data_IF_384223684238
#
_entry.id   IF_384223684238
#
_cell.length_a   1.000
_cell.length_b   1.000
_cell.length_c   1.000
_cell.angle_alpha   90.00
_cell.angle_beta   90.00
_cell.angle_gamma   90.00
#
_symmetry.space_group_name_H-M   'P 1'
#
loop_
_entity.id
_entity.type
_entity.pdbx_description
1 polymer ?
#
# COMPACT_ATOMS: atom_id res chain seq x y z
N UNK A 1 18.58 3.24 -14.51
CA UNK A 1 18.77 2.66 -13.29
C UNK A 1 18.13 3.44 -12.14
N UNK A 2 17.48 4.41 -12.12
CA UNK A 2 16.90 4.90 -11.00
C UNK A 2 15.29 4.48 -10.74
N UNK A 3 14.71 3.82 -11.71
CA UNK A 3 13.35 3.14 -11.02
C UNK A 3 13.19 2.16 -10.34
N UNK A 4 14.17 1.21 -10.17
CA UNK A 4 14.20 0.17 -8.95
C UNK A 4 14.34 0.47 -7.42
N UNK A 5 15.20 1.73 -7.68
CA UNK A 5 15.68 2.27 -6.05
C UNK A 5 14.07 2.53 -5.33
N UNK A 6 13.09 3.50 -6.14
CA UNK A 6 11.83 4.22 -5.79
C UNK A 6 11.11 3.13 -5.46
N UNK A 7 10.94 1.96 -5.83
CA UNK A 7 10.29 0.61 -5.76
C UNK A 7 10.93 0.11 -4.40
N UNK A 8 11.83 -0.43 -4.03
CA UNK A 8 12.65 -0.43 -3.19
C UNK A 8 12.26 0.37 -1.92
N UNK A 9 12.27 1.11 -1.88
CA UNK A 9 12.26 1.93 -0.80
C UNK A 9 10.62 2.24 -0.39
N UNK A 10 9.43 2.47 -1.47
CA UNK A 10 8.25 1.68 -1.54
C UNK A 10 7.66 0.64 -0.66
N UNK A 11 8.71 -0.40 -0.96
CA UNK A 11 8.06 -1.29 -0.20
C UNK A 11 8.84 -1.69 1.31
N UNK A 12 9.74 -0.83 0.84
CA UNK A 12 10.20 -1.00 2.73
C UNK A 12 9.82 0.02 3.34
N UNK A 13 8.96 0.91 3.16
CA UNK A 13 8.12 2.46 3.85
C UNK A 13 6.86 1.35 4.03
N UNK A 14 6.20 0.44 3.11
CA UNK A 14 5.06 -0.26 3.64
C UNK A 14 5.24 -1.38 4.64
N UNK A 15 6.44 -2.10 4.69
CA UNK A 15 7.06 -2.65 5.96
C UNK A 15 7.05 -2.08 6.86
N UNK A 16 7.56 -1.33 7.41
CA UNK A 16 7.45 -0.28 8.13
C UNK A 16 5.87 -0.12 8.93
N UNK A 17 4.88 0.44 8.47
CA UNK A 17 3.51 0.33 8.52
C UNK A 17 2.78 -0.61 8.74
N UNK A 18 3.38 -1.55 8.38
CA UNK A 18 2.88 -3.38 9.23
C UNK A 18 3.16 -3.37 10.46
N UNK A 19 4.02 -3.18 10.62
CA UNK A 19 4.97 -3.80 12.05
C UNK A 19 4.82 -2.47 13.03
N UNK A 20 4.42 -1.47 12.89
CA UNK A 20 3.70 -0.48 13.92
C UNK A 20 2.80 -0.95 14.54
N UNK A 21 1.64 -1.64 13.88
CA UNK A 21 -0.04 -2.12 14.45
C UNK A 21 0.25 -3.15 15.45
N UNK A 22 1.49 -3.78 15.42
CA UNK A 22 1.67 -4.95 16.37
C UNK A 22 2.73 -4.41 17.48
N UNK A 23 2.59 -3.36 17.39
CA UNK A 23 3.89 -2.80 18.87
C UNK A 23 2.73 -1.78 20.02
N UNK A 24 1.44 -1.13 18.92
CA UNK A 24 0.76 -0.25 20.27
C UNK A 24 0.05 -1.38 21.14
N UNK A 25 -0.19 -2.84 20.83
CA UNK A 25 -0.86 -3.96 22.09
C UNK A 25 0.07 -3.81 22.84
N UNK A 26 0.07 -3.54 23.84
CA UNK A 26 0.56 -3.12 25.32
C UNK A 26 2.26 -4.22 25.17
N UNK A 27 2.75 -2.84 25.07
CA UNK A 27 4.41 -3.55 25.93
C UNK A 27 4.43 -3.04 27.54
N UNK A 28 3.55 -4.63 27.85
CA UNK A 28 3.68 -4.71 29.51
C UNK A 28 5.42 -5.06 29.32
N UNK A 29 5.78 -4.06 29.85
CA UNK A 29 7.69 -4.06 30.29
C UNK A 29 7.49 -5.00 31.56
N UNK A 30 8.24 -5.92 30.62
CA UNK A 30 8.72 -7.13 31.57
C UNK A 30 9.57 -6.29 32.69
N UNK A 31 9.91 -6.08 34.03
CA UNK A 31 10.74 -6.25 35.29
C UNK A 31 11.81 -6.66 34.16
N UNK A 32 12.87 -5.15 34.06
CA UNK A 32 14.08 -5.37 33.57
C UNK A 32 14.23 -5.16 32.11
N UNK A 33 13.39 -4.80 31.16
CA UNK A 33 13.44 -4.07 30.04
C UNK A 33 13.96 -2.81 29.76
N UNK A 34 14.93 -2.32 29.03
CA UNK A 34 15.26 -1.20 28.78
C UNK A 34 14.45 -0.11 28.34
N UNK A 35 14.07 0.90 29.66
CA UNK A 35 12.59 1.64 29.00
C UNK A 35 13.09 2.32 27.82
N UNK A 36 12.20 2.70 26.90
CA UNK A 36 11.90 3.16 25.91
C UNK A 36 12.88 4.50 25.67
N UNK A 37 13.69 4.95 24.68
CA UNK A 37 14.53 6.13 24.99
C UNK A 37 13.52 7.60 25.07
N UNK A 38 13.97 8.22 26.45
CA UNK A 38 13.28 9.22 26.11
C UNK A 38 12.52 10.33 24.93
N UNK A 39 11.43 10.93 24.64
CA UNK A 39 10.80 11.37 23.65
C UNK A 39 10.87 10.66 22.45
N UNK A 40 10.85 9.01 22.12
CA UNK A 40 10.67 8.06 21.09
C UNK A 40 9.16 8.18 20.72
N UNK A 41 8.09 8.03 22.21
CA UNK A 41 7.09 8.31 22.00
C UNK A 41 6.28 9.58 21.24
N UNK A 42 6.42 10.66 21.81
CA UNK A 42 6.44 11.73 21.48
C UNK A 42 6.63 12.16 19.59
N UNK A 43 7.82 11.72 19.47
CA UNK A 43 8.86 11.70 17.97
C UNK A 43 7.72 10.85 16.89
N UNK A 44 7.25 9.75 17.36
CA UNK A 44 6.32 8.76 16.61
C UNK A 44 5.05 9.42 16.33
N UNK A 45 4.66 9.90 17.94
CA UNK A 45 3.35 10.54 17.30
C UNK A 45 3.33 12.05 16.40
N UNK A 46 4.16 12.60 16.60
CA UNK A 46 4.71 13.89 16.05
C UNK A 46 4.72 12.92 14.24
N UNK A 47 5.57 12.27 14.06
CA UNK A 47 5.92 11.59 12.56
C UNK A 47 4.52 11.11 11.90
N UNK A 48 3.86 10.28 12.90
CA UNK A 48 2.59 9.35 12.54
C UNK A 48 1.63 11.16 12.08
N UNK A 49 1.34 12.17 12.18
CA UNK A 49 0.87 13.10 12.21
C UNK A 49 0.94 13.63 10.77
N UNK A 50 2.63 14.45 10.68
CA UNK A 50 2.75 14.64 9.50
C UNK A 50 2.80 13.59 8.51
N UNK A 51 2.76 12.39 8.64
CA UNK A 51 1.98 11.61 7.49
C UNK A 51 1.00 11.53 6.74
N UNK A 52 0.18 11.79 8.20
CA UNK A 52 -1.56 12.21 7.99
C UNK A 52 -1.76 13.27 7.36
N UNK A 53 -1.15 14.47 7.52
CA UNK A 53 -0.71 15.34 6.91
C UNK A 53 -0.69 15.44 5.33
N UNK A 54 0.36 14.91 5.37
CA UNK A 54 1.04 14.49 3.92
C UNK A 54 0.00 13.90 3.06
N UNK A 55 -1.05 12.68 3.63
CA UNK A 55 -2.12 11.98 3.13
C UNK A 55 -3.13 13.03 2.83
N UNK A 56 -3.39 13.75 3.69
CA UNK A 56 -4.43 14.99 3.17
C UNK A 56 -3.93 15.59 2.03
N UNK A 57 -2.65 16.23 1.91
CA UNK A 57 -2.43 16.86 0.59
C UNK A 57 -2.52 16.24 -0.34
N UNK A 58 -1.65 14.97 -0.53
CA UNK A 58 -1.90 14.30 -1.23
C UNK A 58 -3.23 13.52 -2.01
N UNK A 59 -4.09 13.34 -1.31
CA UNK A 59 -5.89 13.71 -1.81
C UNK A 59 -6.50 14.36 -1.98
N UNK A 60 -6.18 15.45 -1.65
CA UNK A 60 -6.79 16.70 -2.32
C UNK A 60 -6.19 17.28 -3.99
N UNK A 61 -4.78 16.57 -3.38
CA UNK A 61 -4.19 17.21 -5.19
C UNK A 61 -4.87 16.10 -5.59
N UNK A 62 -4.94 14.72 -5.54
CA UNK A 62 -5.43 13.62 -6.70
C UNK A 62 -6.78 13.92 -7.09
N UNK A 63 -7.93 14.62 -6.30
CA UNK A 63 -9.23 14.62 -6.15
C UNK A 63 -9.31 16.52 -7.21
N UNK A 64 -8.20 16.96 -6.91
CA UNK A 64 -7.89 18.27 -8.13
C UNK A 64 -7.88 17.56 -9.29
N UNK A 65 -7.07 16.75 -9.89
CA UNK A 65 -6.15 16.03 -10.74
C UNK A 65 -7.90 15.17 -11.22
N UNK A 66 -8.36 14.41 -10.64
CA UNK A 66 -9.30 13.27 -11.25
C UNK A 66 -10.72 14.63 -11.70
N UNK A 67 -10.78 15.46 -11.11
CA UNK A 67 -12.20 16.51 -11.49
C UNK A 67 -11.49 16.93 -13.12
N UNK A 68 -10.04 17.20 -12.98
CA UNK A 68 -9.56 17.58 -14.24
C UNK A 68 -9.73 16.60 -15.08
N UNK A 69 -10.18 15.44 -15.07
CA UNK A 69 -9.89 13.99 -15.80
C UNK A 69 -8.34 14.01 -15.73
N UNK A 70 -7.54 14.11 -15.39
CA UNK A 70 -6.32 13.86 -16.04
C UNK A 70 -5.63 12.91 -15.27
N UNK A 71 -6.40 12.20 -14.39
CA UNK A 71 -6.18 11.34 -13.52
C UNK A 71 -7.42 10.54 -13.66
N UNK A 72 -7.58 8.60 -13.32
CA UNK A 72 -8.83 8.58 -13.42
C UNK A 72 -9.75 8.46 -11.70
N UNK A 73 -10.38 8.65 -11.79
CA UNK A 73 -11.02 9.16 -10.08
C UNK A 73 -11.28 7.85 -9.41
N UNK A 74 -11.00 6.10 -9.44
CA UNK A 74 -10.30 5.40 -8.76
C UNK A 74 -9.08 5.33 -7.97
N UNK A 75 -8.05 6.56 -8.75
CA UNK A 75 -6.84 6.49 -8.07
C UNK A 75 -7.48 7.89 -7.00
N UNK A 76 -8.17 9.00 -7.26
CA UNK A 76 -8.28 9.60 -6.05
C UNK A 76 -9.07 8.98 -5.00
N UNK A 77 -9.86 8.12 -5.10
CA UNK A 77 -10.90 7.21 -4.02
C UNK A 77 -9.85 6.36 -3.57
N UNK A 78 -8.86 5.73 -3.86
CA UNK A 78 -7.63 5.27 -3.66
C UNK A 78 -6.72 6.03 -2.10
N UNK A 79 -6.29 6.99 -3.07
CA UNK A 79 -5.55 8.02 -2.02
C UNK A 79 -6.35 8.85 -0.90
N UNK A 80 -8.02 9.15 -1.41
CA UNK A 80 -8.72 9.44 -0.08
C UNK A 80 -9.34 8.51 1.11
N UNK A 81 -9.40 6.93 0.59
CA UNK A 81 -9.45 5.74 0.98
C UNK A 81 -8.09 6.05 2.01
N UNK A 82 -7.09 5.74 1.78
CA UNK A 82 -5.90 5.94 2.53
C UNK A 82 -5.62 6.68 3.49
N UNK A 83 -5.63 7.94 3.27
CA UNK A 83 -5.92 9.20 4.48
C UNK A 83 -6.65 8.73 5.64
N UNK A 84 -8.13 8.67 5.01
CA UNK A 84 -9.47 8.34 5.94
C UNK A 84 -8.83 7.05 7.13
N UNK A 85 -8.49 5.46 6.19
CA UNK A 85 -7.89 4.79 7.21
C UNK A 85 -7.05 5.32 8.26
N UNK A 86 -5.70 5.73 7.70
CA UNK A 86 -4.82 6.61 8.91
C UNK A 86 -5.70 7.67 10.09
N UNK A 87 -6.52 8.52 9.72
CA UNK A 87 -7.09 9.30 10.45
C UNK A 87 -8.25 8.63 11.28
N UNK A 88 -8.73 7.61 10.71
CA UNK A 88 -9.61 6.48 11.80
C UNK A 88 -8.37 6.13 12.94
N UNK A 89 -7.34 5.57 12.58
CA UNK A 89 -6.45 4.70 12.99
C UNK A 89 -5.62 6.29 14.17
N UNK A 90 -5.40 7.34 13.98
CA UNK A 90 -5.14 8.19 15.24
C UNK A 90 -6.11 8.69 16.12
N UNK A 91 -7.64 8.84 15.65
CA UNK A 91 -8.58 9.49 15.90
C UNK A 91 -8.35 8.68 17.86
N UNK A 92 -9.02 9.54 18.56
CA UNK A 92 -9.28 8.97 19.96
C UNK A 92 -10.98 9.32 19.82
N UNK A 93 -11.07 10.12 19.56
CA UNK A 93 -12.23 10.91 19.53
C UNK A 93 -13.59 9.89 19.32
N UNK A 94 -14.42 9.10 20.09
CA UNK A 94 -15.34 8.50 19.76
C UNK A 94 -16.59 8.93 18.47
N UNK A 95 -16.54 10.10 18.15
CA UNK A 95 -17.60 11.07 17.70
C UNK A 95 -16.92 11.46 16.11
N UNK A 96 -15.32 11.71 16.54
CA UNK A 96 -14.41 11.97 15.30
C UNK A 96 -14.83 10.62 14.55
N UNK A 97 -14.22 9.17 15.00
CA UNK A 97 -14.03 7.73 14.61
C UNK A 97 -15.39 7.89 13.86
N UNK A 98 -16.52 7.97 14.73
CA UNK A 98 -18.04 7.47 13.73
C UNK A 98 -18.23 8.69 12.62
N UNK A 99 -17.85 9.69 12.39
CA UNK A 99 -17.85 10.21 11.33
C UNK A 99 -16.66 9.68 10.39
N UNK A 100 -15.55 9.50 10.67
CA UNK A 100 -14.75 8.79 9.95
C UNK A 100 -15.04 8.09 8.89
N UNK A 101 -15.63 7.12 10.10
CA UNK A 101 -16.43 5.75 9.64
C UNK A 101 -17.55 5.82 8.41
N UNK A 102 -18.22 6.48 8.53
CA UNK A 102 -19.29 7.23 7.69
C UNK A 102 -18.95 7.85 6.61
N UNK A 103 -17.91 8.63 6.39
CA UNK A 103 -16.88 9.13 5.44
C UNK A 103 -16.60 7.87 5.11
N UNK A 104 -15.88 6.75 5.39
CA UNK A 104 -14.96 5.54 4.80
C UNK A 104 -16.25 5.16 4.05
N UNK A 105 -17.39 4.90 5.14
CA UNK A 105 -18.56 4.26 4.21
C UNK A 105 -19.21 4.77 3.33
N UNK A 106 -19.44 6.21 3.07
CA UNK A 106 -19.22 6.34 1.95
C UNK A 106 -18.86 6.28 0.29
N UNK A 107 -17.40 6.03 0.67
CA UNK A 107 -16.02 6.07 -0.26
C UNK A 107 -16.16 5.00 -0.53
N UNK A 108 -16.33 3.80 -0.13
CA UNK A 108 -16.69 2.32 -0.45
C UNK A 108 -18.19 2.23 -1.68
N UNK A 109 -18.38 2.85 -1.14
CA UNK A 109 -20.00 2.69 -2.10
C UNK A 109 -19.85 3.56 -3.32
N UNK A 110 -19.16 4.33 -3.41
CA UNK A 110 -18.93 5.52 -4.49
C UNK A 110 -17.53 4.63 -5.30
N UNK A 111 -16.64 3.76 -4.60
CA UNK A 111 -16.22 2.47 -5.31
C UNK A 111 -16.72 1.13 -6.01
N UNK A 112 -17.98 1.40 -5.78
CA UNK A 112 -18.72 -0.07 -6.02
C UNK A 112 -19.58 0.85 -6.96
N UNK A 113 -20.50 1.92 -6.64
CA UNK A 113 -20.81 2.26 -8.38
C UNK A 113 -19.80 2.47 -9.57
N UNK A 114 -18.47 3.34 -8.98
CA UNK A 114 -17.70 3.40 -10.43
C UNK A 114 -16.84 1.85 -10.76
N UNK A 115 -17.24 0.68 -10.11
CA UNK A 115 -16.68 -0.48 -10.75
C UNK A 115 -17.84 -0.80 -11.90
N UNK A 116 -19.08 -0.31 -11.21
CA UNK A 116 -20.77 -1.21 -11.37
C UNK A 116 -20.60 -0.59 -13.50
N UNK A 117 -20.02 0.95 -13.09
CA UNK A 117 -20.50 2.03 -14.32
C UNK A 117 -19.40 1.96 -15.36
N UNK A 118 -18.58 1.24 -15.08
CA UNK A 118 -16.63 0.77 -16.30
C UNK A 118 -16.54 -0.64 -15.85
N UNK A 119 -17.25 -1.71 -16.57
CA UNK A 119 -17.10 -2.78 -16.14
C UNK A 119 -15.78 -3.43 -16.95
N UNK A 120 -15.52 -3.01 -18.29
CA UNK A 120 -14.33 -2.84 -18.96
C UNK A 120 -13.02 -2.03 -18.76
N UNK A 121 -13.39 -1.87 -17.74
CA UNK A 121 -12.05 -0.97 -16.91
C UNK A 121 -11.64 -0.90 -15.57
N UNK A 122 -10.86 -1.02 -15.10
CA UNK A 122 -10.25 -1.03 -13.35
C UNK A 122 -10.54 0.32 -12.88
N UNK A 123 -10.68 0.45 -11.72
CA UNK A 123 -10.80 1.73 -11.04
C UNK A 123 -9.73 2.63 -11.06
N UNK A 124 -8.34 1.74 -11.58
CA UNK A 124 -7.29 2.69 -12.04
C UNK A 124 -7.38 2.75 -13.85
N UNK A 125 -8.55 3.18 -13.96
CA UNK A 125 -8.97 3.38 -15.03
C UNK A 125 -7.75 2.44 -16.33
N UNK A 126 -7.33 1.11 -15.65
CA UNK A 126 -6.87 0.26 -17.32
C UNK A 126 -8.16 -0.60 -17.45
N UNK A 127 -7.87 -0.69 -18.93
CA UNK A 127 -8.67 -2.46 -19.70
C UNK A 127 -8.24 -3.27 -19.27
N UNK A 128 -9.42 -4.17 -18.89
CA UNK A 128 -9.22 -5.34 -17.93
C UNK A 128 -9.14 -6.41 -19.33
N UNK A 129 -9.21 -6.22 -20.45
CA UNK A 129 -9.23 -7.16 -21.29
C UNK A 129 -7.90 -6.75 -21.80
N UNK A 130 -7.01 -6.30 -21.89
CA UNK A 130 -5.42 -5.53 -22.10
C UNK A 130 -4.97 -6.16 -20.80
N UNK A 131 -5.48 -6.12 -19.67
CA UNK A 131 -4.76 -6.41 -18.38
C UNK A 131 -4.50 -8.11 -18.70
N UNK A 132 -6.03 -9.10 -18.49
CA UNK A 132 -6.07 -10.08 -18.89
C UNK A 132 -5.21 -10.74 -19.76
N UNK A 133 -4.89 -10.36 -21.34
CA UNK A 133 -4.23 -10.43 -21.96
C UNK A 133 -2.69 -11.06 -21.73
N UNK A 134 -2.12 -9.40 -21.08
CA UNK A 134 -0.72 -9.05 -20.79
C UNK A 134 -0.60 -10.19 -19.48
N UNK A 135 -1.95 -10.61 -18.42
CA UNK A 135 -1.56 -11.63 -17.47
C UNK A 135 -1.22 -13.03 -18.00
N UNK A 136 -1.79 -13.37 -18.82
CA UNK A 136 -1.71 -14.96 -19.73
C UNK A 136 -0.25 -14.77 -20.08
N UNK A 137 0.05 -14.01 -20.87
CA UNK A 137 1.50 -13.73 -21.76
C UNK A 137 2.22 -14.03 -20.99
N UNK A 138 2.01 -13.28 -19.77
CA UNK A 138 3.53 -13.47 -18.13
C UNK A 138 3.01 -14.56 -17.82
N UNK A 139 1.89 -15.50 -17.67
CA UNK A 139 1.90 -17.11 -16.49
C UNK A 139 2.72 -17.07 -18.09
N UNK A 140 2.37 -17.64 -19.22
CA UNK A 140 3.03 -18.33 -20.10
C UNK A 140 4.76 -18.71 -20.17
N UNK A 141 5.02 -17.35 -20.21
CA UNK A 141 6.46 -16.98 -19.95
C UNK A 141 7.21 -17.20 -19.08
N UNK A 142 6.32 -17.44 -17.51
CA UNK A 142 6.89 -18.02 -16.46
C UNK A 142 6.84 -19.74 -16.15
N UNK A 143 5.98 -20.09 -17.23
CA UNK A 143 5.65 -21.53 -17.36
C UNK A 143 6.71 -22.17 -18.37
N UNK A 144 6.85 -21.78 -19.66
CA UNK A 144 8.18 -21.85 -20.22
C UNK A 144 9.62 -21.62 -19.40
N UNK A 145 9.74 -20.56 -18.93
CA UNK A 145 10.77 -20.61 -18.32
C UNK A 145 11.11 -21.60 -16.72
N UNK A 146 10.23 -22.26 -16.16
CA UNK A 146 10.61 -22.71 -15.43
C UNK A 146 10.25 -24.40 -15.91
N UNK A 147 9.67 -24.52 -16.84
CA UNK A 147 10.00 -25.94 -17.83
C UNK A 147 11.61 -25.82 -18.13
N UNK A 148 12.33 -24.89 -18.62
CA UNK A 148 13.42 -24.87 -19.09
C UNK A 148 14.70 -24.94 -17.91
N UNK A 149 14.22 -24.03 -16.84
CA UNK A 149 15.04 -24.76 -15.39
C UNK A 149 15.00 -26.00 -15.13
N UNK A 150 14.00 -26.43 -15.30
CA UNK A 150 13.83 -27.87 -15.05
C UNK A 150 14.68 -28.92 -15.84
N UNK A 151 14.93 -28.75 -17.01
CA UNK A 151 15.42 -29.62 -18.12
C UNK A 151 16.72 -28.66 -18.52
N UNK A 152 17.63 -27.95 -17.46
CA UNK A 152 18.83 -27.78 -17.24
C UNK A 152 19.54 -28.72 -16.24
N UNK A 153 20.63 -29.25 -16.76
CA UNK A 153 21.20 -30.38 -15.82
C UNK A 153 21.79 -29.39 -15.20
N UNK A 154 22.00 -29.89 -13.41
CA UNK A 154 22.93 -29.37 -12.71
C UNK A 154 24.36 -29.65 -13.15
N UNK A 155 24.66 -28.69 -13.29
CA UNK A 155 26.33 -28.42 -13.34
C UNK A 155 26.48 -28.45 -12.02
N UNK A 156 27.56 -29.98 -12.16
CA UNK A 156 28.60 -30.20 -10.66
C UNK A 156 29.35 -29.41 -10.62
N UNK A 157 29.10 -28.33 -9.35
CA UNK A 157 29.69 -27.28 -8.56
C UNK A 157 31.68 -28.02 -9.66
N UNK A 158 32.63 -27.38 -9.31
CA UNK A 158 33.65 -27.57 -10.09
C UNK A 158 34.75 -28.22 -8.78
N UNK A 159 35.08 -29.13 -8.74
CA UNK A 159 36.05 -30.01 -7.97
C UNK A 159 36.99 -28.99 -7.43
N UNK A 160 37.32 -29.08 -6.24
CA UNK A 160 38.31 -28.46 -6.03
C UNK A 160 39.50 -29.20 -5.63
N UNK A 161 40.19 -29.47 -6.59
CA UNK A 161 41.45 -30.06 -6.10
C UNK A 161 42.01 -29.59 -5.23
N UNK A 162 42.69 -30.40 -4.00
CA UNK A 162 43.58 -30.07 -3.17
C UNK A 162 44.75 -29.73 -3.45
#
# INVERSE_FOLDING_TARGET
MFRRQAILTLMLALSLVLSGKLLSQEVRVLPGSPALPEGLSEYLQWHAQLQIDSLRLFSDYMEQRAKEKQVPRGLYLNAKAMQLQAELAAAEDPMAKKELLTQMAKLYDERVRLDADSPGRTWYGVDRTQLGDYMKREFQLFEKTAAQREKQPIKPAPKTTK
#
